data_IF_172794010710
#
_entry.id   IF_172794010710
#
_cell.length_a   1.000
_cell.length_b   1.000
_cell.length_c   1.000
_cell.angle_alpha   90.00
_cell.angle_beta   90.00
_cell.angle_gamma   90.00
#
_symmetry.space_group_name_H-M   'P 1'
#
loop_
_entity.id
_entity.type
_entity.pdbx_description
1 polymer ?
#
# COMPACT_ATOMS: atom_id res chain seq x y z
N UNK A 1 -13.02 -2.86 16.88
CA UNK A 1 -12.22 -3.50 15.78
C UNK A 1 -11.18 -2.16 15.39
N UNK A 2 -9.95 -2.58 15.26
CA UNK A 2 -9.04 -1.00 14.69
C UNK A 2 -9.44 -0.46 13.43
N UNK A 3 -10.29 0.67 13.48
CA UNK A 3 -9.99 1.56 12.45
C UNK A 3 -8.40 2.31 12.10
N UNK A 4 -7.65 1.52 11.21
CA UNK A 4 -6.48 2.13 11.25
C UNK A 4 -6.41 3.57 11.51
N UNK A 5 -5.55 3.80 12.26
CA UNK A 5 -4.97 5.45 12.55
C UNK A 5 -4.07 5.92 11.62
N UNK A 6 -3.10 4.40 10.86
CA UNK A 6 -2.30 5.13 9.81
C UNK A 6 -2.99 6.04 8.58
N UNK A 7 -2.64 7.20 8.28
CA UNK A 7 -2.75 7.24 6.95
C UNK A 7 -2.71 7.06 5.71
N UNK A 8 -3.79 6.39 4.90
CA UNK A 8 -3.54 6.14 3.53
C UNK A 8 -3.84 6.86 2.71
N UNK A 9 -3.18 6.53 1.32
CA UNK A 9 -4.38 7.00 0.45
C UNK A 9 -5.90 6.03 -0.07
N UNK A 10 -6.64 6.72 -0.32
CA UNK A 10 -8.08 6.05 -0.81
C UNK A 10 -8.03 4.14 -1.58
N UNK A 11 -7.41 4.88 -2.72
CA UNK A 11 -7.11 3.68 -3.66
C UNK A 11 -6.15 2.68 -3.25
N UNK A 12 -5.22 2.68 -2.13
CA UNK A 12 -4.37 1.83 -1.45
C UNK A 12 -5.36 0.54 -0.86
N UNK A 13 -6.28 0.83 -0.06
CA UNK A 13 -7.21 -0.27 0.58
C UNK A 13 -8.06 -0.98 -0.26
N UNK A 14 -8.12 -0.09 -2.22
CA UNK A 14 -9.35 -0.65 -3.02
C UNK A 14 -8.15 -1.66 -3.80
N UNK A 15 -6.76 -1.24 -3.46
CA UNK A 15 -6.08 -2.11 -5.07
C UNK A 15 -4.93 -3.23 -3.87
N UNK A 16 -4.07 -2.52 -3.02
CA UNK A 16 -3.34 -3.53 -2.50
C UNK A 16 -4.33 -4.31 -1.47
N UNK A 17 -4.12 -5.44 -1.60
CA UNK A 17 -5.09 -6.63 -0.80
C UNK A 17 -4.31 -6.87 0.30
N UNK A 18 -3.41 -6.47 1.00
CA UNK A 18 -3.59 -6.71 2.50
C UNK A 18 -3.61 -5.59 3.10
N UNK A 19 -4.82 -4.36 2.63
CA UNK A 19 -5.31 -3.71 3.11
C UNK A 19 -6.59 -5.01 3.68
N UNK A 20 -7.28 -5.01 4.84
CA UNK A 20 -8.05 -5.69 5.60
C UNK A 20 -9.52 -5.04 5.36
N UNK A 21 -10.39 -4.69 4.67
CA UNK A 21 -11.56 -3.98 4.36
C UNK A 21 -12.40 -4.76 5.11
N UNK A 22 -13.39 -4.26 6.45
CA UNK A 22 -14.22 -5.14 6.98
C UNK A 22 -16.10 -3.91 7.06
N UNK A 23 -16.84 -4.64 7.72
CA UNK A 23 -17.55 -3.93 8.11
C UNK A 23 -17.93 -3.04 9.40
N UNK A 24 -17.94 -2.10 9.06
CA UNK A 24 -17.99 -1.17 10.32
C UNK A 24 -19.08 -0.64 11.12
N UNK A 25 -19.82 0.01 11.94
CA UNK A 25 -20.81 0.68 12.21
C UNK A 25 -21.16 1.40 10.81
N UNK A 26 -22.66 1.39 11.26
CA UNK A 26 -23.94 2.15 11.09
C UNK A 26 -23.91 3.40 11.83
N UNK A 27 -23.76 4.85 11.39
CA UNK A 27 -23.87 5.96 12.12
C UNK A 27 -25.35 6.43 12.56
N UNK A 28 -26.53 5.31 13.08
CA UNK A 28 -27.70 5.60 13.54
C UNK A 28 -27.86 5.55 14.75
N UNK A 29 -29.12 6.33 15.27
CA UNK A 29 -29.87 5.87 16.35
C UNK A 29 -31.50 6.32 16.15
N UNK A 30 -31.96 5.15 16.14
CA UNK A 30 -33.54 5.19 15.81
C UNK A 30 -34.26 5.84 16.47
N UNK A 31 -35.21 6.78 16.16
CA UNK A 31 -36.05 7.29 17.20
C UNK A 31 -36.61 6.81 18.37
N UNK A 32 -36.11 6.92 19.76
CA UNK A 32 -36.90 6.68 20.26
C UNK A 32 -37.47 7.89 21.71
N UNK A 33 -38.14 7.83 22.92
CA UNK A 33 -38.01 9.02 23.74
C UNK A 33 -36.61 8.28 24.82
N UNK A 34 -36.06 9.39 24.96
CA UNK A 34 -34.77 9.33 25.66
C UNK A 34 -34.26 10.70 25.77
N UNK A 35 -33.69 10.43 27.39
CA UNK A 35 -33.28 11.50 28.57
C UNK A 35 -31.41 11.22 28.61
N UNK A 36 -31.14 10.47 27.44
CA UNK A 36 -29.46 10.51 27.53
C UNK A 36 -29.00 11.19 26.94
N UNK A 37 -28.39 12.27 27.33
CA UNK A 37 -28.14 13.37 26.74
C UNK A 37 -26.60 13.28 26.73
N UNK A 38 -25.71 11.91 26.60
CA UNK A 38 -24.66 11.20 26.00
C UNK A 38 -24.24 11.37 24.63
N UNK A 39 -23.18 12.29 24.60
CA UNK A 39 -22.90 11.95 22.83
C UNK A 39 -22.40 10.87 22.13
N UNK A 40 -22.77 10.37 20.98
CA UNK A 40 -22.70 9.25 20.54
C UNK A 40 -21.98 9.67 19.28
N UNK A 41 -20.94 9.04 19.02
CA UNK A 41 -19.69 8.94 18.16
C UNK A 41 -19.52 7.77 17.51
N UNK A 42 -19.25 8.42 15.93
CA UNK A 42 -19.10 7.13 15.11
C UNK A 42 -17.85 7.05 13.95
N UNK A 43 -17.06 6.48 13.90
CA UNK A 43 -16.06 6.60 12.65
C UNK A 43 -15.96 5.58 12.02
N UNK A 44 -15.36 5.70 10.93
CA UNK A 44 -15.05 4.73 10.12
C UNK A 44 -14.68 5.34 8.63
N UNK A 45 -15.03 4.40 7.69
CA UNK A 45 -13.93 4.77 5.88
C UNK A 45 -15.71 4.51 5.17
N UNK A 46 -15.83 5.31 4.85
CA UNK A 46 -17.27 5.60 3.60
C UNK A 46 -16.63 5.05 2.38
N UNK A 47 -17.02 3.69 1.50
CA UNK A 47 -16.52 3.88 0.05
C UNK A 47 -17.73 4.54 -0.51
N UNK A 48 -16.70 5.26 -1.96
CA UNK A 48 -16.73 5.98 -2.58
C UNK A 48 -16.74 5.20 -3.90
N UNK A 49 -17.75 4.36 -4.39
CA UNK A 49 -17.53 3.58 -5.89
C UNK A 49 -16.66 4.59 -6.93
N UNK A 50 -17.09 5.42 -7.35
CA UNK A 50 -16.77 6.31 -8.56
C UNK A 50 -16.21 7.79 -8.14
N UNK A 51 -15.27 8.96 -8.74
CA UNK A 51 -15.35 10.11 -8.17
C UNK A 51 -16.74 10.75 -8.77
N UNK A 52 -17.26 11.44 -7.93
CA UNK A 52 -18.08 12.50 -8.31
C UNK A 52 -18.86 13.35 -7.32
N UNK A 53 -19.94 13.82 -7.41
CA UNK A 53 -20.73 14.63 -6.32
C UNK A 53 -21.72 13.78 -5.58
N UNK A 54 -21.60 13.88 -4.45
CA UNK A 54 -22.37 12.60 -3.43
C UNK A 54 -23.19 14.00 -2.45
N UNK A 55 -24.66 13.62 -2.41
CA UNK A 55 -25.25 14.13 -1.53
C UNK A 55 -25.87 13.63 -0.41
N UNK A 56 -25.20 13.97 0.58
CA UNK A 56 -25.69 13.53 2.15
C UNK A 56 -26.39 14.47 3.01
N UNK A 57 -27.04 13.69 3.93
CA UNK A 57 -28.52 13.89 4.92
C UNK A 57 -28.14 13.25 6.08
N UNK A 58 -28.64 14.21 6.85
CA UNK A 58 -28.76 13.90 8.53
C UNK A 58 -30.47 13.98 8.51
N UNK A 59 -30.84 13.46 9.54
CA UNK A 59 -32.01 14.15 10.50
C UNK A 59 -31.54 13.39 11.78
N UNK A 60 -32.31 14.38 12.28
CA UNK A 60 -31.70 14.79 13.52
C UNK A 60 -32.45 15.13 14.05
N UNK A 61 -32.55 14.73 16.39
CA UNK A 61 -32.86 15.81 17.21
C UNK A 61 -32.23 16.48 18.23
N UNK A 62 -31.60 17.56 17.85
CA UNK A 62 -30.87 18.50 18.97
C UNK A 62 -29.24 18.47 17.55
N UNK A 63 -28.55 18.07 18.49
CA UNK A 63 -27.26 18.55 17.63
C UNK A 63 -26.53 16.98 16.68
N UNK A 64 -26.01 17.57 15.68
CA UNK A 64 -25.39 16.56 15.31
C UNK A 64 -24.25 16.60 13.79
N UNK A 65 -23.80 16.05 13.46
CA UNK A 65 -22.44 16.55 12.37
C UNK A 65 -22.17 14.77 11.36
N UNK A 66 -22.12 15.68 10.11
CA UNK A 66 -21.26 14.67 9.07
C UNK A 66 -19.70 15.21 8.82
N UNK A 67 -18.95 14.65 9.08
CA UNK A 67 -17.46 15.20 8.48
C UNK A 67 -16.39 14.45 7.87
N UNK A 68 -16.27 14.09 6.69
CA UNK A 68 -15.63 13.72 5.67
C UNK A 68 -14.03 14.15 5.57
N UNK A 69 -13.08 13.57 5.43
CA UNK A 69 -11.62 14.17 5.47
C UNK A 69 -11.40 15.53 6.50
N UNK A 70 -11.98 15.66 7.04
CA UNK A 70 -11.80 16.37 8.63
C UNK A 70 -12.59 17.59 8.04
N UNK A 71 -13.70 17.64 6.80
CA UNK A 71 -14.12 18.61 6.37
C UNK A 71 -15.59 18.70 7.21
N UNK A 72 -16.13 19.11 8.02
CA UNK A 72 -17.57 19.48 8.18
C UNK A 72 -18.52 19.29 7.27
N UNK A 73 -19.64 18.56 6.46
CA UNK A 73 -20.15 18.61 5.33
C UNK A 73 -21.76 18.63 5.56
N UNK A 74 -22.51 18.54 6.80
CA UNK A 74 -23.57 18.32 7.45
C UNK A 74 -23.60 18.57 8.94
N UNK A 75 -24.56 19.92 9.04
CA UNK A 75 -24.52 20.27 10.47
C UNK A 75 -25.33 20.64 11.42
N UNK A 76 -26.18 20.07 12.17
CA UNK A 76 -27.31 20.80 12.85
C UNK A 76 -27.29 20.72 14.29
N UNK A 77 -27.45 22.29 14.71
CA UNK A 77 -27.26 22.69 16.17
C UNK A 77 -27.97 23.22 16.78
N UNK A 78 -27.95 23.19 18.13
CA UNK A 78 -29.75 24.11 19.10
C UNK A 78 -30.16 22.77 19.69
N UNK A 79 -31.04 23.15 19.81
CA UNK A 79 -32.37 22.52 20.49
C UNK A 79 -33.38 22.70 19.26
N UNK A 80 -33.71 21.09 18.65
CA UNK A 80 -34.01 20.89 17.48
C UNK A 80 -35.03 19.41 17.93
N UNK A 81 -36.46 19.72 17.05
CA UNK A 81 -37.33 18.41 17.32
C UNK A 81 -36.46 18.04 15.64
N UNK A 82 -36.85 16.61 15.20
CA UNK A 82 -36.66 15.99 14.25
C UNK A 82 -36.50 16.93 13.32
N UNK A 83 -35.16 17.19 12.64
CA UNK A 83 -34.85 18.04 11.49
C UNK A 83 -33.75 17.72 10.83
N UNK A 84 -34.10 17.41 9.28
CA UNK A 84 -33.48 17.14 8.38
C UNK A 84 -32.13 18.18 7.45
N UNK A 85 -31.31 17.74 7.72
CA UNK A 85 -30.30 19.29 6.41
C UNK A 85 -29.46 18.00 5.44
N UNK A 86 -29.19 18.89 4.41
CA UNK A 86 -28.64 18.11 3.63
C UNK A 86 -27.17 19.09 2.93
N UNK A 87 -26.56 18.78 2.09
CA UNK A 87 -25.29 19.09 1.67
C UNK A 87 -24.69 17.96 0.54
N UNK A 88 -23.79 18.70 -0.39
CA UNK A 88 -23.52 17.73 -1.66
C UNK A 88 -21.83 18.05 -1.38
N UNK A 89 -20.94 17.06 -1.78
CA UNK A 89 -19.51 16.57 -1.46
C UNK A 89 -18.93 16.33 -2.62
N UNK A 90 -17.79 16.58 -3.16
CA UNK A 90 -17.46 15.68 -4.46
C UNK A 90 -16.18 15.22 -3.95
N UNK A 91 -16.18 13.68 -4.06
CA UNK A 91 -15.41 12.90 -3.63
C UNK A 91 -14.41 12.09 -4.63
N UNK A 92 -13.41 11.83 -4.63
CA UNK A 92 -12.97 11.01 -5.94
C UNK A 92 -13.10 9.01 -5.01
N UNK A 93 -12.90 8.85 -5.95
CA UNK A 93 -12.81 7.47 -5.79
C UNK A 93 -12.12 6.67 -4.65
N UNK A 94 -12.91 6.05 -4.34
CA UNK A 94 -12.07 4.61 -3.15
C UNK A 94 -12.04 5.25 -1.12
N UNK A 95 -11.56 4.93 -0.34
CA UNK A 95 -12.04 5.13 0.68
C UNK A 95 -11.71 6.61 1.58
N UNK A 96 -12.91 7.19 1.91
CA UNK A 96 -13.10 8.22 2.84
C UNK A 96 -12.95 7.92 4.35
N UNK A 97 -11.90 8.88 4.99
CA UNK A 97 -12.28 8.79 6.05
C UNK A 97 -13.55 9.67 6.86
N UNK A 98 -14.60 9.21 7.50
CA UNK A 98 -15.69 9.84 8.07
C UNK A 98 -16.02 10.06 9.55
N UNK A 99 -16.60 10.70 10.46
CA UNK A 99 -16.57 10.94 11.36
C UNK A 99 -18.57 11.35 11.43
N UNK A 100 -19.17 10.85 12.32
CA UNK A 100 -21.15 11.24 13.23
C UNK A 100 -20.93 11.32 14.25
N UNK A 101 -21.47 12.63 14.50
CA UNK A 101 -21.54 12.80 16.06
C UNK A 101 -23.27 13.49 16.02
N UNK A 102 -23.82 12.47 17.29
CA UNK A 102 -25.26 12.77 17.94
C UNK A 102 -25.18 13.24 19.26
N UNK A 103 -25.50 13.97 19.81
CA UNK A 103 -25.95 14.66 20.93
C UNK A 103 -26.95 15.59 21.12
N UNK A 104 -27.88 14.89 22.04
CA UNK A 104 -28.94 15.51 22.50
C UNK A 104 -29.05 16.46 23.76
N UNK A 105 -29.51 17.40 23.78
CA UNK A 105 -30.30 18.16 24.46
C UNK A 105 -31.33 17.86 25.64
N UNK A 106 -30.99 18.37 26.80
CA UNK A 106 -32.20 18.58 27.87
C UNK A 106 -33.34 19.65 27.65
N UNK A 107 -34.73 18.72 27.55
CA UNK A 107 -35.67 19.79 27.39
C UNK A 107 -35.82 20.99 28.38
N UNK A 108 -36.07 21.87 27.49
CA UNK A 108 -36.32 23.01 28.20
C UNK A 108 -37.22 23.39 28.96
N UNK A 109 -37.21 24.26 30.78
CA UNK A 109 -38.18 23.94 31.23
C UNK A 109 -39.63 24.48 31.31
N UNK A 110 -39.54 25.17 29.90
CA UNK A 110 -40.63 26.14 29.34
C UNK A 110 -41.73 24.98 29.06
N UNK A 111 -41.00 23.97 28.34
CA UNK A 111 -41.65 23.05 27.68
C UNK A 111 -41.39 21.66 28.33
N UNK A 112 -41.04 21.34 29.52
CA UNK A 112 -40.72 20.14 30.49
C UNK A 112 -42.03 19.03 30.22
N UNK A 113 -43.22 19.51 29.93
CA UNK A 113 -44.19 18.29 29.99
C UNK A 113 -44.03 17.72 28.89
N UNK A 114 -43.44 17.67 27.85
CA UNK A 114 -42.69 16.96 26.79
C UNK A 114 -41.57 16.21 26.67
N UNK A 115 -41.49 14.82 26.20
CA UNK A 115 -40.73 13.62 26.75
C UNK A 115 -39.60 14.25 25.95
N UNK A 116 -38.35 14.07 26.15
CA UNK A 116 -36.79 14.09 25.48
C UNK A 116 -37.53 12.90 24.40
N UNK A 117 -36.86 13.16 23.32
CA UNK A 117 -36.65 12.24 22.39
C UNK A 117 -35.17 12.41 21.59
N UNK A 118 -34.46 11.38 21.18
CA UNK A 118 -32.99 11.36 20.30
C UNK A 118 -33.22 10.41 19.22
N UNK A 119 -32.77 11.08 18.11
CA UNK A 119 -32.81 9.97 16.34
C UNK A 119 -31.32 10.75 15.79
N UNK A 120 -31.04 9.73 15.39
CA UNK A 120 -29.64 10.26 14.19
C UNK A 120 -30.24 9.07 13.10
N UNK A 121 -30.46 9.46 11.92
CA UNK A 121 -30.42 9.10 10.76
C UNK A 121 -28.88 9.78 9.68
N UNK A 122 -28.42 8.98 8.98
CA UNK A 122 -27.70 9.25 8.31
C UNK A 122 -27.31 8.48 6.27
N UNK A 123 -27.52 9.87 5.46
CA UNK A 123 -27.64 8.97 4.08
C UNK A 123 -26.49 9.39 3.02
N UNK A 124 -26.72 9.11 2.09
CA UNK A 124 -25.90 9.51 1.01
C UNK A 124 -26.62 9.15 0.25
N UNK A 125 -26.75 9.68 -0.71
CA UNK A 125 -27.77 9.76 -2.63
C UNK A 125 -28.74 8.76 -2.26
N UNK A 126 -29.52 9.49 -0.74
CA UNK A 126 -30.95 8.76 -0.11
C UNK A 126 -30.87 7.01 0.23
N UNK A 127 -29.40 6.51 0.46
CA UNK A 127 -29.34 5.11 0.83
C UNK A 127 -28.56 5.56 2.49
N UNK A 128 -28.93 4.01 3.45
CA UNK A 128 -28.15 4.84 4.91
C UNK A 128 -26.92 4.70 4.39
N UNK A 129 -26.32 5.33 5.21
CA UNK A 129 -24.35 4.97 5.56
C UNK A 129 -24.39 3.76 5.97
N UNK A 130 -23.37 3.36 5.57
CA UNK A 130 -22.40 2.25 6.49
C UNK A 130 -20.85 2.41 6.20
N UNK A 131 -20.71 2.41 7.36
CA UNK A 131 -18.85 2.29 7.58
C UNK A 131 -18.12 1.18 7.47
N UNK A 132 -16.92 1.11 6.68
CA UNK A 132 -15.45 0.20 6.90
C UNK A 132 -14.70 0.32 7.78
N UNK A 133 -14.18 -0.75 8.30
CA UNK A 133 -12.88 -0.83 9.37
C UNK A 133 -12.09 -1.29 8.44
N UNK A 134 -10.97 -0.32 8.13
CA UNK A 134 -9.87 -0.71 7.50
C UNK A 134 -8.54 -0.71 8.50
N UNK A 135 -8.19 -1.76 7.97
CA UNK A 135 -6.76 -2.35 8.95
C UNK A 135 -5.41 -2.32 8.09
N UNK A 136 -4.93 -1.68 8.06
CA UNK A 136 -3.35 -0.97 7.51
C UNK A 136 -2.92 -2.02 7.48
N UNK A 137 -1.91 -2.73 6.39
CA UNK A 137 -0.49 -3.38 6.91
C UNK A 137 0.63 -2.59 7.82
N UNK A 138 1.46 -3.72 7.58
CA UNK A 138 2.81 -3.05 8.00
C UNK A 138 3.80 -3.03 6.70
N UNK A 139 4.86 -2.22 6.67
CA UNK A 139 5.80 -2.17 6.09
C UNK A 139 6.71 -3.64 5.99
N UNK A 140 6.64 -4.52 4.66
CA UNK A 140 7.46 -5.64 4.61
C UNK A 140 9.16 -5.33 5.37
N UNK A 141 9.31 -4.55 4.85
CA UNK A 141 11.29 -4.33 5.41
C UNK A 141 10.61 -2.63 6.27
N UNK A 142 11.45 -2.45 7.01
CA UNK A 142 12.09 -1.51 7.74
C UNK A 142 12.16 -0.20 7.08
N UNK A 143 12.40 1.01 7.00
CA UNK A 143 12.98 1.82 6.39
C UNK A 143 14.60 2.11 6.24
N UNK A 144 14.80 1.31 7.22
CA UNK A 144 16.51 1.11 7.35
C UNK A 144 16.59 0.14 6.41
N UNK A 145 16.25 -1.11 6.45
CA UNK A 145 16.55 -2.32 5.30
C UNK A 145 15.98 -2.23 4.28
N UNK A 146 14.99 -1.52 3.95
CA UNK A 146 14.12 -1.36 2.80
C UNK A 146 15.64 -0.57 1.86
N UNK A 147 15.77 0.67 2.55
CA UNK A 147 17.11 1.79 1.89
C UNK A 147 18.17 1.15 1.29
N UNK A 148 18.84 -0.47 2.69
CA UNK A 148 20.11 -0.63 2.74
C UNK A 148 20.49 -1.65 1.30
N UNK A 149 18.50 -2.36 1.04
CA UNK A 149 18.44 -2.90 -0.15
C UNK A 149 18.42 -2.17 -1.53
N UNK A 150 17.83 -0.89 -1.39
CA UNK A 150 17.72 -0.30 -2.67
C UNK A 150 19.43 0.46 -2.82
N UNK A 151 19.88 0.65 -2.45
CA UNK A 151 21.55 1.29 -1.94
C UNK A 151 22.46 0.42 -2.81
N UNK A 152 22.21 -0.90 -2.88
CA UNK A 152 22.84 -1.89 -3.17
C UNK A 152 22.59 -2.01 -5.13
N UNK A 153 21.77 -1.54 -4.93
CA UNK A 153 20.51 -1.47 -6.99
C UNK A 153 21.01 -0.16 -7.41
N UNK A 154 20.99 1.11 -6.77
CA UNK A 154 20.80 2.14 -7.19
C UNK A 154 22.04 2.88 -7.19
N UNK A 155 22.49 3.94 -7.86
CA UNK A 155 24.34 4.01 -8.14
C UNK A 155 24.90 3.12 -8.34
N UNK A 156 24.60 1.26 -8.95
CA UNK A 156 25.51 0.50 -9.38
C UNK A 156 24.98 -0.16 -10.46
N UNK A 157 23.79 -0.66 -10.14
CA UNK A 157 23.08 -1.31 -11.21
C UNK A 157 21.98 -1.04 -11.81
N UNK A 158 21.60 -0.12 -11.20
CA UNK A 158 19.92 0.64 -11.46
C UNK A 158 20.06 1.58 -13.47
N UNK A 159 18.82 1.13 -13.75
CA UNK A 159 18.78 1.91 -15.92
C UNK A 159 19.24 3.52 -15.41
N UNK A 160 19.50 4.30 -14.23
CA UNK A 160 19.39 5.82 -14.72
C UNK A 160 21.28 5.62 -14.87
N UNK A 161 21.82 5.36 -13.62
CA UNK A 161 23.28 5.07 -13.82
C UNK A 161 23.84 4.01 -14.78
N UNK A 162 23.38 3.08 -15.01
CA UNK A 162 24.09 2.09 -16.16
C UNK A 162 22.76 1.97 -17.25
N UNK A 163 22.61 2.74 -17.87
CA UNK A 163 21.26 2.57 -19.25
C UNK A 163 21.55 1.43 -19.81
N UNK A 164 19.88 1.32 -20.42
CA UNK A 164 20.09 0.35 -21.51
C UNK A 164 20.93 0.43 -22.67
N UNK A 165 21.67 1.50 -23.13
CA UNK A 165 22.91 1.12 -24.36
C UNK A 165 23.72 0.82 -23.58
N UNK A 166 23.92 0.38 -22.28
CA UNK A 166 25.55 0.30 -21.57
C UNK A 166 24.86 -1.14 -20.78
N UNK A 167 23.92 -1.87 -20.90
CA UNK A 167 23.53 -2.98 -20.17
C UNK A 167 24.85 -3.96 -20.33
N UNK A 168 25.80 -4.16 -21.23
CA UNK A 168 26.54 -5.19 -21.01
C UNK A 168 27.94 -4.79 -20.23
N UNK A 169 27.56 -3.57 -19.42
CA UNK A 169 28.61 -3.35 -18.26
C UNK A 169 28.40 -3.74 -17.18
N UNK A 170 27.17 -4.50 -17.10
CA UNK A 170 26.68 -4.86 -16.09
C UNK A 170 27.50 -6.37 -15.96
N UNK A 171 27.85 -7.08 -17.00
CA UNK A 171 28.31 -8.52 -16.88
C UNK A 171 30.07 -8.07 -16.90
N UNK A 172 30.45 -6.55 -17.38
CA UNK A 172 32.07 -6.55 -17.10
C UNK A 172 32.09 -6.33 -15.73
N UNK A 173 30.86 -6.28 -14.20
CA UNK A 173 31.33 -6.00 -13.05
C UNK A 173 32.13 -7.76 -12.98
N UNK A 174 31.64 -8.91 -13.41
CA UNK A 174 32.05 -10.38 -13.35
C UNK A 174 33.22 -10.60 -13.94
N UNK A 175 33.79 -9.80 -14.89
CA UNK A 175 35.10 -10.07 -15.48
C UNK A 175 35.10 -10.03 -17.18
N UNK A 176 36.18 -9.82 -17.52
CA UNK A 176 36.59 -9.31 -18.66
C UNK A 176 35.63 -11.02 -19.63
N UNK A 177 35.95 -12.54 -19.08
CA UNK A 177 35.37 -13.33 -19.59
C UNK A 177 33.45 -13.60 -19.55
N UNK A 178 32.88 -12.92 -18.43
CA UNK A 178 31.52 -13.06 -18.44
C UNK A 178 30.82 -12.32 -19.20
N UNK A 179 31.64 -10.69 -19.70
CA UNK A 179 31.49 -9.46 -20.92
C UNK A 179 31.06 -10.33 -22.05
N UNK A 180 32.36 -11.17 -22.57
CA UNK A 180 32.61 -11.79 -23.82
C UNK A 180 30.97 -12.94 -23.91
N UNK A 181 31.27 -13.54 -23.24
CA UNK A 181 29.95 -14.65 -23.05
C UNK A 181 28.37 -14.00 -22.64
N UNK A 182 28.17 -13.25 -22.33
CA UNK A 182 26.79 -12.59 -22.06
C UNK A 182 26.73 -10.99 -22.97
N UNK A 183 27.40 -10.98 -23.81
CA UNK A 183 27.42 -9.76 -24.56
C UNK A 183 25.83 -9.86 -25.49
N UNK A 184 25.17 -8.69 -25.31
CA UNK A 184 23.50 -9.05 -25.64
C UNK A 184 22.76 -9.44 -25.01
N UNK A 185 22.85 -9.63 -23.56
CA UNK A 185 21.78 -10.57 -23.00
C UNK A 185 21.17 -9.76 -22.17
N UNK A 186 20.00 -9.74 -21.83
CA UNK A 186 19.02 -9.05 -20.65
C UNK A 186 20.18 -9.31 -19.46
N UNK A 187 19.67 -7.96 -19.27
CA UNK A 187 20.74 -8.02 -16.92
C UNK A 187 19.34 -7.53 -16.45
N UNK A 188 17.92 -7.38 -16.30
CA UNK A 188 16.98 -7.00 -15.32
C UNK A 188 17.39 -8.29 -13.99
N UNK A 189 17.44 -9.77 -14.71
CA UNK A 189 17.38 -10.08 -13.43
C UNK A 189 18.76 -10.38 -13.01
N UNK A 190 20.02 -10.22 -13.72
CA UNK A 190 21.22 -9.87 -13.02
C UNK A 190 21.54 -8.58 -12.27
N UNK A 191 20.89 -7.57 -12.44
CA UNK A 191 20.75 -6.12 -11.47
C UNK A 191 20.18 -6.24 -10.58
N UNK A 192 19.13 -7.10 -10.46
CA UNK A 192 18.20 -7.26 -8.84
C UNK A 192 19.15 -8.23 -8.50
N UNK A 193 20.07 -9.23 -9.16
CA UNK A 193 20.51 -10.30 -8.18
C UNK A 193 21.36 -9.81 -7.29
N UNK A 194 22.05 -8.93 -8.21
CA UNK A 194 23.04 -8.73 -7.56
C UNK A 194 22.96 -7.87 -6.21
N UNK A 195 21.84 -6.61 -6.51
CA UNK A 195 21.47 -6.24 -4.92
C UNK A 195 20.96 -7.37 -3.45
N UNK A 196 20.35 -8.18 -4.22
CA UNK A 196 19.44 -9.21 -3.61
C UNK A 196 20.71 -9.64 -2.76
N UNK A 197 22.19 -10.29 -3.32
CA UNK A 197 22.77 -10.75 -2.85
C UNK A 197 23.67 -9.91 -1.96
N UNK A 198 24.47 -8.82 -2.32
CA UNK A 198 24.68 -7.61 -1.68
C UNK A 198 23.77 -7.22 -0.32
N UNK A 199 22.74 -7.51 -0.47
CA UNK A 199 22.17 -7.40 0.81
C UNK A 199 21.73 -8.50 1.52
N UNK A 200 22.13 -9.51 1.42
CA UNK A 200 22.55 -11.47 1.65
C UNK A 200 21.70 -11.95 1.75
N UNK A 201 20.67 -12.40 0.63
CA UNK A 201 19.71 -12.87 0.11
C UNK A 201 20.30 -14.28 -0.10
N UNK A 202 19.73 -15.57 -0.04
CA UNK A 202 20.89 -16.74 -0.63
C UNK A 202 19.69 -16.99 -2.07
N UNK A 203 20.24 -16.80 -2.59
CA UNK A 203 20.04 -16.94 -4.50
C UNK A 203 19.86 -18.81 -4.84
N UNK A 204 20.67 -19.26 -4.03
CA UNK A 204 21.18 -21.05 -4.56
C UNK A 204 19.35 -21.54 -4.43
N UNK A 205 19.24 -22.81 -5.30
CA UNK A 205 18.23 -23.68 -5.14
C UNK A 205 17.30 -23.31 -6.22
N UNK A 206 17.34 -22.09 -7.06
CA UNK A 206 16.74 -21.64 -8.18
C UNK A 206 16.65 -22.63 -9.52
N UNK A 207 15.50 -23.22 -10.20
CA UNK A 207 15.08 -23.85 -11.20
C UNK A 207 14.21 -23.59 -12.30
N UNK A 208 14.60 -23.73 -13.53
CA UNK A 208 13.48 -23.62 -14.60
C UNK A 208 11.92 -24.23 -13.81
N UNK A 209 11.32 -24.10 -15.05
CA UNK A 209 10.19 -24.51 -14.84
C UNK A 209 10.55 -26.22 -15.61
N UNK A 210 11.60 -26.39 -16.26
CA UNK A 210 11.56 -27.87 -16.80
C UNK A 210 12.59 -28.73 -15.77
N UNK A 211 12.70 -28.13 -14.74
CA UNK A 211 13.29 -28.58 -13.31
C UNK A 211 14.98 -27.90 -13.06
N UNK A 212 16.00 -27.82 -14.73
CA UNK A 212 16.91 -27.14 -14.44
C UNK A 212 17.87 -26.51 -13.73
N UNK A 213 18.61 -26.56 -13.62
CA UNK A 213 19.24 -25.25 -12.52
C UNK A 213 19.22 -23.96 -12.61
N UNK A 214 18.92 -22.89 -12.31
CA UNK A 214 18.78 -21.68 -12.42
C UNK A 214 19.45 -20.67 -11.89
N UNK A 215 20.40 -21.27 -10.91
CA UNK A 215 21.47 -20.62 -9.90
C UNK A 215 22.32 -20.43 -10.34
N UNK A 216 23.02 -19.62 -11.40
CA UNK A 216 24.28 -19.28 -11.80
C UNK A 216 25.42 -19.22 -10.66
N UNK A 217 26.27 -19.93 -10.51
CA UNK A 217 27.36 -20.02 -9.47
C UNK A 217 28.06 -19.18 -10.19
N UNK A 218 29.21 -17.86 -10.19
CA UNK A 218 29.36 -17.56 -10.76
C UNK A 218 31.21 -17.63 -10.92
N UNK A 219 31.54 -18.36 -9.58
CA UNK A 219 33.09 -19.04 -9.03
C UNK A 219 33.01 -20.23 -10.14
N UNK A 220 32.02 -20.65 -10.68
CA UNK A 220 31.93 -22.48 -11.09
C UNK A 220 32.11 -21.98 -12.78
N UNK A 221 31.63 -20.58 -13.17
CA UNK A 221 31.07 -19.93 -14.79
C UNK A 221 33.15 -19.76 -14.94
N UNK A 222 33.68 -19.14 -13.88
CA UNK A 222 35.13 -18.63 -14.15
C UNK A 222 34.64 -17.15 -13.91
N UNK A 223 33.91 -16.31 -13.46
CA UNK A 223 33.59 -14.71 -13.34
C UNK A 223 33.90 -14.89 -11.50
N UNK A 224 34.00 -13.51 -11.75
CA UNK A 224 34.77 -12.85 -9.91
C UNK A 224 32.92 -12.78 -9.55
N UNK A 225 33.29 -13.28 -8.01
CA UNK A 225 32.19 -13.36 -7.22
C UNK A 225 32.58 -11.76 -6.37
N UNK A 226 33.34 -11.06 -6.63
CA UNK A 226 33.80 -9.46 -5.76
C UNK A 226 32.33 -8.51 -5.74
N UNK A 227 31.30 -8.65 -6.83
CA UNK A 227 30.75 -7.71 -7.11
C UNK A 227 29.39 -8.12 -6.53
N UNK A 228 28.87 -9.59 -6.11
CA UNK A 228 27.87 -10.14 -5.00
C UNK A 228 28.40 -9.89 -3.81
N UNK A 229 29.70 -8.93 -3.10
CA UNK A 229 30.24 -8.94 -2.21
C UNK A 229 30.85 -7.66 -1.61
N UNK A 230 30.48 -7.08 -2.61
CA UNK A 230 30.33 -5.85 -2.30
C UNK A 230 29.45 -4.92 -1.17
N UNK A 231 30.14 -5.01 0.26
CA UNK A 231 28.98 -4.54 0.94
C UNK A 231 28.94 -5.92 2.24
N UNK A 232 29.87 -6.42 2.41
CA UNK A 232 30.35 -7.64 3.25
C UNK A 232 28.85 -8.47 3.55
N UNK A 233 28.43 -9.33 2.27
CA UNK A 233 27.22 -9.59 2.07
C UNK A 233 27.75 -11.29 3.51
N UNK A 234 26.86 -11.58 4.12
CA UNK A 234 27.19 -12.81 4.81
C UNK A 234 25.80 -13.28 4.78
N UNK A 235 25.75 -14.91 4.58
CA UNK A 235 27.19 -15.22 4.05
C UNK A 235 27.25 -14.75 2.31
N UNK A 236 28.78 -14.98 2.02
CA UNK A 236 29.18 -14.39 0.44
C UNK A 236 28.07 -14.82 -0.36
N UNK A 237 27.99 -14.12 -1.23
CA UNK A 237 27.16 -13.66 -2.57
C UNK A 237 27.72 -15.04 -3.46
N UNK A 238 27.28 -16.42 -4.24
CA UNK A 238 27.87 -17.15 -4.97
C UNK A 238 26.84 -17.14 -6.12
N UNK A 239 26.10 -16.90 -6.35
CA UNK A 239 24.65 -17.11 -7.17
C UNK A 239 23.99 -16.05 -7.76
N UNK A 240 24.04 -15.82 -8.91
CA UNK A 240 22.85 -15.56 -9.67
C UNK A 240 21.70 -15.71 -10.14
N UNK A 241 20.57 -15.18 -10.35
CA UNK A 241 19.74 -15.61 -11.41
C UNK A 241 19.09 -14.56 -12.55
N UNK A 242 19.73 -15.21 -14.39
CA UNK A 242 19.63 -14.32 -15.09
C UNK A 242 18.56 -14.50 -15.98
N UNK A 243 17.35 -15.30 -15.34
CA UNK A 243 16.07 -15.29 -16.03
C UNK A 243 15.27 -14.26 -14.99
N UNK A 244 14.03 -13.37 -15.93
CA UNK A 244 12.89 -12.30 -14.99
C UNK A 244 12.36 -13.40 -14.53
N UNK A 245 11.67 -14.62 -15.99
CA UNK A 245 10.78 -15.33 -14.95
C UNK A 245 10.99 -16.34 -13.43
N UNK A 246 12.14 -16.48 -13.66
CA UNK A 246 13.10 -17.50 -12.32
C UNK A 246 12.97 -16.80 -11.40
N UNK A 247 13.72 -15.29 -11.75
CA UNK A 247 13.65 -14.56 -10.36
C UNK A 247 12.08 -13.79 -9.66
N UNK A 248 11.04 -13.65 -10.76
CA UNK A 248 10.48 -13.43 -9.87
C UNK A 248 9.63 -14.56 -9.26
N UNK A 249 9.56 -15.82 -9.87
CA UNK A 249 9.14 -17.19 -9.28
C UNK A 249 9.83 -17.19 -8.12
N UNK A 250 11.26 -16.79 -7.97
CA UNK A 250 12.15 -16.83 -6.92
C UNK A 250 11.94 -16.32 -5.47
N UNK A 251 11.48 -14.47 -6.09
CA UNK A 251 10.97 -14.04 -5.28
C UNK A 251 9.30 -14.52 -4.31
N UNK A 252 8.40 -14.80 -5.47
CA UNK A 252 7.38 -15.26 -4.67
C UNK A 252 7.86 -15.93 -3.80
N UNK A 253 8.34 -17.37 -4.16
CA UNK A 253 8.45 -18.75 -3.55
C UNK A 253 9.40 -18.55 -2.14
N UNK A 254 10.10 -17.73 -2.53
CA UNK A 254 11.59 -17.71 -1.37
C UNK A 254 11.66 -16.37 -0.32
N UNK A 255 12.13 -15.43 -1.05
CA UNK A 255 12.20 -14.44 -0.79
C UNK A 255 11.06 -13.42 0.08
N UNK A 256 10.38 -13.56 -0.64
CA UNK A 256 9.03 -11.93 0.08
C UNK A 256 8.15 -13.25 1.01
N UNK A 257 8.13 -14.67 0.40
CA UNK A 257 7.54 -15.58 1.41
C UNK A 257 8.14 -15.65 2.78
N UNK A 258 9.62 -15.81 2.64
CA UNK A 258 10.40 -15.45 3.80
C UNK A 258 10.41 -14.21 4.94
N UNK A 259 9.79 -12.93 3.93
CA UNK A 259 9.62 -12.21 4.66
C UNK A 259 8.23 -12.07 5.16
N UNK A 260 7.13 -13.32 5.18
CA UNK A 260 5.67 -13.17 5.26
C UNK A 260 4.87 -12.21 4.43
N UNK A 261 5.00 -11.87 2.91
CA UNK A 261 4.42 -11.57 2.05
C UNK A 261 4.93 -12.05 0.46
N UNK A 262 4.18 -13.55 0.86
CA UNK A 262 4.76 -14.19 -0.61
C UNK A 262 3.22 -13.89 -1.92
N UNK A 263 3.02 -13.11 -2.01
CA UNK A 263 1.87 -12.67 -2.65
C UNK A 263 2.21 -11.21 -2.95
N UNK A 264 2.53 -10.74 -4.24
CA UNK A 264 2.61 -9.00 -4.39
C UNK A 264 1.87 -8.49 -3.42
N UNK A 265 1.68 -7.16 -3.27
CA UNK A 265 0.87 -5.79 -2.47
C UNK A 265 -0.18 -5.65 -3.79
N UNK A 266 0.41 -5.72 -5.00
CA UNK A 266 -0.51 -5.39 -6.24
C UNK A 266 -0.30 -6.16 -7.05
N UNK A 267 -1.39 -6.80 -7.96
CA UNK A 267 -1.44 -7.29 -9.05
C UNK A 267 -0.87 -7.52 -10.37
N UNK A 268 -0.58 -5.94 -10.18
CA UNK A 268 -0.40 -5.37 -11.69
C UNK A 268 -0.07 -4.09 -11.41
N UNK A 269 1.28 -3.56 -12.21
CA UNK A 269 1.13 -2.27 -12.00
C UNK A 269 0.41 -0.98 -12.22
N UNK A 270 -0.51 -1.23 -12.99
CA UNK A 270 -1.69 0.07 -13.35
C UNK A 270 -2.07 0.16 -11.69
N UNK A 271 -2.06 -1.37 -10.73
CA UNK A 271 -2.51 -1.34 -9.81
C UNK A 271 -1.85 -0.40 -8.63
N UNK A 272 -0.55 0.01 -8.68
CA UNK A 272 0.07 0.72 -8.07
C UNK A 272 -0.08 2.09 -8.66
N UNK A 273 -1.24 2.63 -8.52
CA UNK A 273 -1.37 4.05 -9.20
C UNK A 273 -1.31 5.21 -8.04
N UNK A 274 -0.60 4.91 -6.91
CA UNK A 274 -0.67 6.14 -5.94
C UNK A 274 0.59 6.06 -5.06
N UNK A 275 1.83 5.53 -6.30
CA UNK A 275 3.39 5.95 -5.87
C UNK A 275 3.65 7.17 -4.48
N UNK A 276 4.04 6.95 -3.60
CA UNK A 276 4.32 8.41 -2.97
C UNK A 276 6.09 8.57 -3.21
N UNK A 277 6.49 9.77 -2.41
CA UNK A 277 7.89 10.14 -1.95
C UNK A 277 8.33 8.69 -1.13
N UNK A 278 9.26 8.18 -1.34
CA UNK A 278 10.28 7.32 -0.47
C UNK A 278 9.63 6.09 -0.34
N UNK A 279 8.54 5.47 -1.21
CA UNK A 279 8.10 4.18 -1.42
C UNK A 279 9.56 3.45 -2.09
N UNK A 280 9.26 2.06 -1.70
CA UNK A 280 10.42 0.99 -2.05
C UNK A 280 10.07 0.00 -2.75
N UNK A 281 9.91 -0.34 -4.05
CA UNK A 281 9.00 -1.34 -4.72
C UNK A 281 10.05 -2.33 -4.99
N UNK A 282 9.70 -3.75 -5.04
CA UNK A 282 10.50 -4.61 -5.69
C UNK A 282 8.94 -5.54 -6.80
N UNK A 283 9.74 -5.72 -7.80
CA UNK A 283 8.85 -5.85 -8.73
C UNK A 283 9.18 -7.12 -9.79
N UNK A 284 8.00 -8.09 -10.35
CA UNK A 284 8.44 -8.29 -11.81
C UNK A 284 7.54 -9.84 -12.07
N UNK A 285 7.48 -10.31 -13.46
CA UNK A 285 7.39 -11.12 -14.14
C UNK A 285 8.11 -11.92 -14.72
N UNK A 286 7.67 -12.30 -15.89
CA UNK A 286 8.13 -13.56 -16.92
C UNK A 286 8.97 -12.33 -18.12
N UNK A 287 8.56 -11.21 -17.88
CA UNK A 287 9.30 -10.47 -19.24
C UNK A 287 10.41 -9.12 -18.56
N UNK A 288 9.91 -9.28 -16.86
CA UNK A 288 10.90 -7.65 -16.39
C UNK A 288 11.11 -7.83 -15.14
N UNK A 289 12.20 -7.46 -13.99
CA UNK A 289 12.17 -7.79 -12.37
C UNK A 289 12.87 -6.55 -12.48
N UNK A 290 12.81 -6.06 -11.37
CA UNK A 290 13.13 -4.73 -10.62
C UNK A 290 13.36 -4.38 -9.43
N UNK A 291 13.68 -3.09 -8.66
CA UNK A 291 14.16 -2.66 -7.58
C UNK A 291 14.31 -1.07 -8.22
N UNK A 292 12.90 -0.56 -7.40
CA UNK A 292 12.92 1.34 -7.49
C UNK A 292 12.26 1.93 -6.48
N UNK A 293 13.16 3.27 -6.20
CA UNK A 293 11.67 4.00 -5.60
C UNK A 293 10.36 4.23 -6.29
N UNK A 294 8.82 4.22 -5.13
CA UNK A 294 8.06 3.91 -6.30
C UNK A 294 7.85 5.64 -6.69
N UNK A 295 8.33 6.73 -6.67
CA UNK A 295 7.77 7.60 -6.96
C UNK A 295 9.06 8.02 -8.88
N UNK A 296 9.91 6.94 -8.61
CA UNK A 296 10.87 6.89 -9.71
C UNK A 296 11.45 5.70 -10.42
N UNK A 297 10.26 4.92 -10.93
CA UNK A 297 10.32 4.11 -12.17
C UNK A 297 11.40 3.54 -12.66
N UNK A 298 11.54 5.00 -13.51
CA UNK A 298 13.06 4.62 -14.38
C UNK A 298 14.51 3.84 -13.70
N UNK A 299 14.57 4.17 -12.55
CA UNK A 299 15.64 3.34 -11.95
C UNK A 299 15.38 1.67 -11.88
N UNK A 300 14.47 1.45 -12.20
CA UNK A 300 14.02 -0.24 -12.46
C UNK A 300 13.78 -0.06 -14.08
N UNK A 301 13.90 0.84 -14.78
CA UNK A 301 13.53 0.50 -16.46
C UNK A 301 11.81 1.54 -16.50
N UNK A 302 11.08 -0.08 -15.91
CA UNK A 302 9.55 0.05 -15.76
C UNK A 302 8.95 -0.93 -15.00
N UNK A 303 7.72 -0.65 -14.33
CA UNK A 303 7.06 -1.95 -13.59
C UNK A 303 6.81 -2.86 -14.67
N UNK A 304 6.88 -4.06 -14.01
CA UNK A 304 6.43 -5.31 -14.40
C UNK A 304 5.78 -6.59 -13.56
N UNK A 305 4.69 -7.08 -13.41
CA UNK A 305 3.86 -8.32 -13.22
C UNK A 305 3.40 -7.53 -11.99
N UNK A 306 3.87 -8.34 -11.25
CA UNK A 306 2.85 -8.30 -9.33
C UNK A 306 4.23 -6.82 -8.68
N UNK A 307 3.69 -6.18 -7.60
CA UNK A 307 4.34 -5.21 -7.59
C UNK A 307 4.38 -5.81 -5.53
N UNK A 308 5.70 -5.46 -4.76
CA UNK A 308 5.73 -5.17 -3.88
C UNK A 308 6.05 -4.39 -3.06
N UNK A 309 5.20 -3.77 -1.93
CA UNK A 309 5.51 -2.72 -1.52
C UNK A 309 6.52 -2.97 -0.19
N UNK A 310 8.19 -3.06 -0.51
CA UNK A 310 8.49 -3.09 0.37
C UNK A 310 8.42 -2.16 1.69
N UNK A 311 8.44 -1.30 0.93
CA UNK A 311 8.42 -0.01 2.43
C UNK A 311 7.77 1.38 1.94
N UNK A 312 6.68 2.00 2.67
CA UNK A 312 6.22 3.20 2.79
C UNK A 312 6.00 3.76 3.82
N UNK A 313 6.42 5.27 3.73
CA UNK A 313 6.38 6.13 5.14
C UNK A 313 5.00 6.20 5.91
N UNK A 314 3.68 6.08 4.93
CA UNK A 314 2.57 6.05 5.84
C UNK A 314 2.10 4.83 6.62
N UNK A 315 2.66 3.94 6.09
CA UNK A 315 2.59 2.77 6.70
C UNK A 315 3.86 2.53 8.34
N UNK A 316 4.55 3.40 8.25
CA UNK A 316 5.17 3.45 9.72
C UNK A 316 4.18 3.46 10.68
N UNK A 317 4.40 2.46 12.40
CA UNK A 317 3.56 2.86 12.99
C UNK A 317 3.87 4.73 13.47
N UNK A 318 3.18 5.22 14.27
CA UNK A 318 3.75 6.56 14.19
C UNK A 318 4.49 6.11 15.43
N UNK A 319 5.61 7.17 15.49
CA UNK A 319 6.54 7.08 16.46
C UNK A 319 5.98 7.99 17.69
#
# INVERSE_FOLDING_TARGET
MAISTKPFHPLDAENNRRYKVTDGQSPQLAWNYSDDLSAHDWAGYLRIPETGNYTFRIQVDDNGFIEIDGKKVVEVTGSNASTSREASLELKKGFHYAKFHHENLAVPEEIAGYPNAAQFESFVNGERIRLKDIDAPENIMSRVEANKLLGYYMGSVDYVTVPTSEADDIWKLFGDKAFQEMAGKQTCATRLSIALSRYGFNLSGSKYPDGSPASNNVENLGWSSATLNAGNSTPPGKHIIMSAEVLSGFLKSRIMKDLGCPNPDYVAPDDYSTPQEGDIVIFGDSLHVGLCPGDNQSAGSFLSGGVWLLYRSTLDLEL
#
